data_IF_046429324845
#
_entry.id   IF_046429324845
#
_cell.length_a   1.000
_cell.length_b   1.000
_cell.length_c   1.000
_cell.angle_alpha   90.00
_cell.angle_beta   90.00
_cell.angle_gamma   90.00
#
_symmetry.space_group_name_H-M   'P 1'
#
loop_
_entity.id
_entity.type
_entity.pdbx_description
1 polymer ?
#
# COMPACT_ATOMS: atom_id res chain seq x y z
N UNK A 1 4.92 11.37 -10.36
CA UNK A 1 4.50 9.91 -9.18
C UNK A 1 3.40 10.28 -9.09
N UNK A 2 3.14 8.82 -8.56
CA UNK A 2 1.22 8.53 -8.02
C UNK A 2 1.46 8.34 -6.52
N UNK A 3 0.48 8.65 -6.19
CA UNK A 3 0.06 8.39 -4.77
C UNK A 3 -1.59 7.80 -4.75
N UNK A 4 -1.78 6.84 -4.37
CA UNK A 4 -3.29 6.28 -3.98
C UNK A 4 -3.97 6.17 -3.15
N UNK A 5 -3.32 7.31 -1.86
CA UNK A 5 -4.43 7.32 -1.08
C UNK A 5 -4.42 6.82 0.19
N UNK A 6 -3.82 5.30 0.07
CA UNK A 6 -3.28 4.50 0.79
C UNK A 6 -2.05 4.98 1.63
N UNK A 7 -2.50 4.36 3.20
CA UNK A 7 -1.36 5.70 4.10
C UNK A 7 0.47 4.89 4.09
N UNK A 8 0.08 3.41 3.52
CA UNK A 8 1.57 2.94 3.01
C UNK A 8 2.04 3.67 1.86
N UNK A 9 1.50 3.71 0.93
CA UNK A 9 2.08 4.16 -0.64
C UNK A 9 1.95 6.07 0.26
N UNK A 10 1.52 6.47 0.46
CA UNK A 10 2.00 7.82 0.89
C UNK A 10 2.99 8.08 1.38
N UNK A 11 3.01 7.03 2.63
CA UNK A 11 4.43 7.38 3.45
C UNK A 11 5.76 7.16 2.28
N UNK A 12 5.88 5.90 1.65
CA UNK A 12 6.97 5.98 0.49
C UNK A 12 6.62 6.36 -0.62
N UNK A 13 5.70 7.55 -1.31
CA UNK A 13 5.76 8.48 -1.75
C UNK A 13 6.43 9.75 -1.15
N UNK A 14 6.25 10.25 0.03
CA UNK A 14 7.11 11.27 0.52
C UNK A 14 8.49 10.97 1.12
N UNK A 15 9.09 9.87 1.21
CA UNK A 15 10.23 9.46 1.11
C UNK A 15 10.91 9.65 0.16
N UNK A 16 10.38 9.09 -1.14
CA UNK A 16 10.95 9.38 -2.56
C UNK A 16 10.79 10.66 -2.73
N UNK A 17 10.15 11.12 -2.03
CA UNK A 17 9.94 12.88 -2.78
C UNK A 17 11.03 13.96 -2.21
N UNK A 18 10.96 13.20 -0.98
CA UNK A 18 12.04 14.33 -0.19
C UNK A 18 13.46 13.95 -0.78
N UNK A 19 14.06 12.46 -0.65
CA UNK A 19 14.81 12.12 -1.85
C UNK A 19 15.54 12.88 -2.79
N UNK A 20 14.43 12.85 -3.90
CA UNK A 20 14.23 13.63 -5.47
C UNK A 20 14.83 15.12 -5.18
N UNK A 21 13.66 15.55 -3.79
CA UNK A 21 14.10 17.44 -4.13
C UNK A 21 15.61 17.86 -3.32
N UNK A 22 15.54 16.85 -2.79
CA UNK A 22 17.16 16.85 -2.04
C UNK A 22 18.60 16.36 -3.30
N UNK A 23 17.99 15.96 -4.11
CA UNK A 23 18.66 15.51 -5.42
C UNK A 23 18.61 16.87 -6.53
N UNK A 24 17.71 17.67 -6.58
CA UNK A 24 17.36 18.64 -7.07
C UNK A 24 16.66 18.92 -8.16
N UNK A 25 15.67 17.79 -7.86
CA UNK A 25 14.17 17.74 -8.78
C UNK A 25 13.28 17.96 -8.39
N UNK A 26 12.26 18.54 -9.07
CA UNK A 26 10.54 19.17 -8.76
C UNK A 26 10.07 17.42 -8.94
N UNK A 27 8.94 17.67 -8.14
CA UNK A 27 8.32 16.55 -7.47
C UNK A 27 6.93 16.54 -7.79
N UNK A 28 6.34 16.51 -8.81
CA UNK A 28 4.86 16.52 -8.56
C UNK A 28 4.21 15.27 -8.35
N UNK A 29 3.22 15.22 -6.94
CA UNK A 29 2.27 14.11 -6.45
C UNK A 29 1.04 14.03 -7.12
N UNK A 30 0.29 12.96 -7.76
CA UNK A 30 -0.97 12.99 -8.10
C UNK A 30 -1.64 11.97 -7.55
N UNK A 31 -2.60 12.25 -6.71
CA UNK A 31 -3.57 11.23 -6.13
C UNK A 31 -4.53 10.66 -6.87
N UNK A 32 -4.33 9.89 -7.57
CA UNK A 32 -5.23 8.50 -8.25
C UNK A 32 -5.52 7.51 -7.47
N UNK A 33 -6.65 7.06 -8.34
CA UNK A 33 -6.39 5.30 -8.12
C UNK A 33 -6.61 4.59 -8.78
N UNK A 34 -5.60 3.33 -8.39
CA UNK A 34 -5.07 2.39 -9.06
C UNK A 34 -5.23 2.20 -10.68
N UNK A 35 -5.91 1.95 -11.06
CA UNK A 35 -6.46 1.93 -12.64
C UNK A 35 -6.02 3.32 -13.44
N UNK A 36 -6.00 4.60 -12.72
CA UNK A 36 -5.99 5.77 -13.70
C UNK A 36 -4.83 5.88 -13.58
N UNK A 37 -3.90 5.14 -12.16
CA UNK A 37 -2.40 5.16 -12.16
C UNK A 37 -1.21 4.73 -13.20
N UNK A 38 -2.33 3.06 -13.47
CA UNK A 38 -1.69 2.66 -14.30
C UNK A 38 -1.97 2.89 -15.90
N UNK A 39 -3.10 4.03 -16.12
CA UNK A 39 -3.32 4.54 -17.54
C UNK A 39 -2.62 5.71 -17.49
N UNK A 40 -2.02 6.27 -16.46
CA UNK A 40 -1.19 7.48 -16.33
C UNK A 40 0.12 7.14 -16.67
N UNK A 41 0.47 5.76 -16.43
CA UNK A 41 2.10 5.43 -16.64
C UNK A 41 1.72 5.11 -18.13
N UNK A 42 0.80 4.48 -18.57
CA UNK A 42 0.81 4.29 -20.20
C UNK A 42 1.11 5.15 -20.84
N UNK A 43 0.46 6.57 -20.27
CA UNK A 43 0.17 7.88 -21.12
C UNK A 43 1.41 9.03 -20.85
N UNK A 44 2.01 8.62 -20.30
CA UNK A 44 3.41 9.46 -19.87
C UNK A 44 3.26 10.50 -19.21
N UNK A 45 1.54 10.78 -18.42
CA UNK A 45 1.81 11.71 -17.18
C UNK A 45 1.84 11.52 -16.10
N UNK A 46 2.38 9.99 -15.77
CA UNK A 46 2.74 9.51 -14.24
C UNK A 46 4.68 8.85 -14.67
N UNK A 47 5.67 9.14 -14.75
CA UNK A 47 6.62 8.14 -14.39
C UNK A 47 6.79 7.19 -13.23
N UNK A 48 6.19 7.42 -12.41
CA UNK A 48 6.86 6.23 -11.05
C UNK A 48 5.18 6.11 -10.16
N UNK A 49 5.57 4.70 -9.98
CA UNK A 49 4.44 4.05 -8.78
C UNK A 49 4.97 3.49 -7.93
N UNK A 50 5.00 3.63 -6.70
CA UNK A 50 5.81 2.86 -5.63
C UNK A 50 4.74 1.79 -5.02
N UNK A 51 3.76 1.79 -5.16
CA UNK A 51 2.29 0.91 -4.70
C UNK A 51 1.86 -0.23 -5.38
N UNK A 52 2.66 -1.01 -6.54
CA UNK A 52 2.18 -2.16 -6.97
C UNK A 52 2.05 -2.90 -6.15
N UNK A 53 1.10 -3.82 -5.20
CA UNK A 53 0.94 -4.78 -4.51
C UNK A 53 0.25 -5.65 -4.77
N UNK A 54 1.59 -7.07 -5.10
CA UNK A 54 1.29 -8.54 -5.47
C UNK A 54 0.85 -9.11 -4.57
N UNK A 55 -0.10 -10.30 -5.06
CA UNK A 55 -0.14 -10.89 -6.44
C UNK A 55 -1.80 -9.89 -6.53
N UNK A 56 -2.17 -9.09 -5.74
CA UNK A 56 -3.62 -8.60 -6.02
C UNK A 56 -3.96 -7.59 -6.97
N UNK A 57 -3.15 -6.91 -7.23
CA UNK A 57 -2.89 -6.03 -8.53
C UNK A 57 -2.51 -6.87 -9.93
N UNK A 58 -2.26 -8.27 -9.71
CA UNK A 58 -1.45 -8.80 -11.08
C UNK A 58 -2.45 -8.58 -12.36
N UNK A 59 -3.88 -8.91 -12.04
CA UNK A 59 -5.22 -8.68 -12.99
C UNK A 59 -4.96 -7.14 -13.58
N UNK A 60 -5.17 -6.45 -13.56
CA UNK A 60 -5.05 -5.12 -13.45
C UNK A 60 -3.67 -4.81 -14.43
N UNK A 61 -2.44 -5.00 -13.54
CA UNK A 61 -1.00 -4.31 -14.43
C UNK A 61 -0.83 -5.52 -15.43
N UNK A 62 -0.77 -6.40 -15.50
CA UNK A 62 -0.49 -7.89 -16.34
C UNK A 62 -0.93 -7.02 -17.64
N UNK A 63 -1.82 -6.94 -18.39
CA UNK A 63 -1.80 -6.24 -19.58
C UNK A 63 -1.09 -5.20 -20.38
N UNK A 64 -0.29 -3.85 -19.34
CA UNK A 64 0.71 -3.27 -19.22
C UNK A 64 1.81 -3.68 -19.21
N UNK A 65 1.65 -4.71 -19.01
CA UNK A 65 3.27 -5.36 -18.65
C UNK A 65 3.56 -5.87 -20.02
N UNK A 66 2.48 -7.19 -20.35
CA UNK A 66 2.50 -7.48 -21.55
C UNK A 66 2.81 -6.85 -23.08
N UNK A 67 2.14 -5.79 -23.00
CA UNK A 67 2.42 -4.77 -24.31
C UNK A 67 3.56 -3.67 -23.89
N UNK A 68 4.47 -3.86 -22.63
CA UNK A 68 5.73 -3.05 -22.54
C UNK A 68 5.34 -1.81 -22.10
N UNK A 69 4.17 -1.03 -21.77
CA UNK A 69 4.07 -0.11 -21.79
C UNK A 69 4.45 0.85 -19.91
N UNK A 70 4.27 -0.40 -19.36
CA UNK A 70 4.83 -0.52 -17.69
C UNK A 70 6.39 -1.13 -17.99
N UNK A 71 6.77 -0.98 -16.82
CA UNK A 71 8.18 -1.74 -16.23
C UNK A 71 8.02 -1.71 -14.40
N UNK A 72 8.13 -2.98 -14.41
CA UNK A 72 8.85 -3.34 -13.22
C UNK A 72 10.30 -3.01 -12.62
N UNK A 73 10.69 -2.30 -11.89
CA UNK A 73 11.80 -2.22 -11.52
C UNK A 73 12.43 -2.84 -10.50
N UNK A 74 11.71 -2.77 -9.73
CA UNK A 74 11.90 -3.30 -8.11
C UNK A 74 10.97 -3.95 -7.30
N UNK A 75 11.57 -4.87 -6.61
CA UNK A 75 10.29 -5.21 -5.40
C UNK A 75 10.60 -4.63 -3.86
N UNK A 76 10.41 -3.27 -3.88
CA UNK A 76 10.34 -2.40 -2.61
C UNK A 76 10.25 -2.56 -1.43
N UNK A 77 9.25 -3.77 -1.24
CA UNK A 77 8.89 -3.79 0.24
C UNK A 77 7.86 -5.26 -0.21
N UNK A 78 8.86 -6.42 1.01
CA UNK A 78 8.58 -7.86 1.12
C UNK A 78 7.79 -8.39 2.52
N UNK A 79 6.92 -9.34 2.48
CA UNK A 79 6.82 -9.84 3.72
C UNK A 79 5.24 -8.92 3.96
N UNK A 80 4.52 -8.61 2.71
CA UNK A 80 3.37 -7.98 2.75
C UNK A 80 2.67 -9.20 3.14
N UNK A 81 1.19 -8.45 3.76
CA UNK A 81 0.35 -9.72 3.91
C UNK A 81 -1.26 -8.39 3.26
N UNK A 82 -2.14 -9.10 2.96
CA UNK A 82 -3.19 -8.47 2.34
C UNK A 82 -5.01 -9.47 1.92
N UNK A 83 -5.71 -9.43 2.91
CA UNK A 83 -6.71 -10.07 3.04
C UNK A 83 -7.60 -9.75 3.90
N UNK A 84 -9.05 -10.73 4.14
CA UNK A 84 -9.82 -10.17 4.68
C UNK A 84 -9.75 -10.56 6.71
N UNK A 85 -9.95 -9.90 7.45
CA UNK A 85 -9.41 -9.79 9.05
C UNK A 85 -10.55 -9.88 9.81
N UNK A 86 -10.58 -9.96 11.01
CA UNK A 86 -10.95 -9.94 12.01
C UNK A 86 -10.74 -10.11 13.41
N UNK A 87 -11.67 -9.13 14.38
CA UNK A 87 -10.84 -8.85 15.53
C UNK A 87 -10.85 -10.77 16.10
N UNK A 88 -9.77 -10.51 16.66
CA UNK A 88 -9.68 -12.12 17.96
C UNK A 88 -10.53 -12.65 18.62
N UNK A 89 -11.19 -12.16 19.52
CA UNK A 89 -12.47 -12.66 20.03
C UNK A 89 -13.85 -12.63 19.40
N UNK A 90 -13.98 -12.01 17.78
CA UNK A 90 -14.66 -12.97 16.97
C UNK A 90 -13.91 -14.28 16.18
N UNK A 91 -12.66 -14.33 15.67
CA UNK A 91 -11.99 -15.32 15.52
C UNK A 91 -12.20 -16.66 16.59
N UNK A 92 -12.14 -16.64 17.97
CA UNK A 92 -11.99 -17.30 19.02
C UNK A 92 -13.84 -18.02 19.12
N UNK A 93 -14.85 -17.52 18.86
CA UNK A 93 -16.04 -17.58 18.61
C UNK A 93 -16.44 -18.15 17.62
N UNK A 94 -15.39 -18.55 16.45
CA UNK A 94 -15.65 -19.55 15.44
C UNK A 94 -15.55 -18.92 14.12
N UNK A 95 -15.18 -17.84 13.81
CA UNK A 95 -14.99 -16.52 12.62
C UNK A 95 -13.47 -16.91 12.31
N UNK A 96 -13.46 -17.95 11.66
CA UNK A 96 -11.57 -18.77 11.46
C UNK A 96 -11.30 -18.64 10.53
N UNK A 97 -12.45 -18.36 9.46
CA UNK A 97 -12.21 -18.86 7.73
C UNK A 97 -13.16 -18.23 6.84
N UNK A 98 -12.55 -18.02 5.26
CA UNK A 98 -14.30 -17.63 4.89
C UNK A 98 -15.30 -18.32 4.45
N UNK A 99 -15.10 -19.02 5.17
CA UNK A 99 -16.09 -20.51 5.01
C UNK A 99 -17.03 -20.10 6.34
N UNK A 100 -16.37 -19.46 7.31
CA UNK A 100 -17.54 -19.59 8.17
C UNK A 100 -17.99 -17.83 8.19
N UNK A 101 -17.96 -17.08 7.59
CA UNK A 101 -18.03 -15.65 7.60
C UNK A 101 -19.91 -15.47 7.57
N UNK A 102 -20.05 -16.93 6.26
CA UNK A 102 -22.06 -17.01 6.39
C UNK A 102 -22.25 -17.71 7.55
N UNK A 103 -21.82 -18.22 8.51
CA UNK A 103 -22.34 -18.40 9.74
C UNK A 103 -22.22 -17.04 10.70
N UNK A 104 -22.08 -15.90 11.15
CA UNK A 104 -22.13 -14.95 11.74
C UNK A 104 -22.82 -13.99 10.67
N UNK A 105 -23.63 -14.50 9.63
CA UNK A 105 -24.91 -13.10 9.37
C UNK A 105 -25.66 -12.40 10.00
N UNK A 106 -26.05 -12.67 10.92
CA UNK A 106 -26.81 -11.53 11.73
C UNK A 106 -26.11 -10.76 12.49
N UNK A 107 -24.78 -11.91 12.97
CA UNK A 107 -24.00 -10.93 13.81
C UNK A 107 -23.27 -9.63 12.64
N UNK A 108 -23.03 -9.62 11.74
CA UNK A 108 -22.27 -8.69 10.95
C UNK A 108 -23.07 -8.05 10.20
N UNK A 109 -24.42 -8.54 10.39
CA UNK A 109 -25.38 -7.15 9.63
C UNK A 109 -25.40 -7.66 8.11
N UNK A 110 -24.92 -8.74 7.74
CA UNK A 110 -24.61 -9.01 5.72
C UNK A 110 -23.57 -8.16 5.35
N UNK A 111 -21.91 -7.82 6.32
CA UNK A 111 -21.86 -6.65 5.56
C UNK A 111 -19.81 -7.03 6.19
N UNK A 112 -19.08 -6.97 5.03
CA UNK A 112 -17.76 -7.34 4.39
C UNK A 112 -17.38 -6.01 4.16
N UNK A 113 -16.02 -4.73 5.25
CA UNK A 113 -16.15 -3.82 5.42
C UNK A 113 -14.86 -3.71 4.02
N UNK A 114 -15.01 -3.19 3.00
CA UNK A 114 -13.48 -3.02 2.02
C UNK A 114 -13.03 -1.27 2.33
N UNK A 115 -12.38 -1.34 1.30
CA UNK A 115 -11.76 0.60 1.08
C UNK A 115 -12.35 1.01 0.09
N UNK A 116 -11.47 1.99 -0.80
CA UNK A 116 -12.06 3.09 -1.28
C UNK A 116 -12.60 2.50 -3.02
N UNK A 117 -13.57 2.43 -3.62
CA UNK A 117 -14.40 1.86 -5.00
C UNK A 117 -13.22 1.74 -5.69
N UNK A 118 -13.46 0.57 -6.81
CA UNK A 118 -12.25 0.22 -8.03
C UNK A 118 -11.24 -0.34 -7.14
N UNK A 119 -10.88 -0.63 -5.77
CA UNK A 119 -9.91 -1.53 -5.24
C UNK A 119 -10.04 -3.20 -5.70
N UNK A 120 -8.92 -3.33 -5.93
CA UNK A 120 -8.95 -5.03 -6.53
C UNK A 120 -9.45 -5.84 -5.72
N UNK A 121 -9.24 -6.06 -4.17
CA UNK A 121 -9.73 -6.38 -3.29
C UNK A 121 -10.98 -6.69 -2.88
N UNK A 122 -12.06 -5.14 -3.05
CA UNK A 122 -13.01 -5.06 -3.79
C UNK A 122 -13.50 -5.93 -4.48
N UNK A 123 -13.34 -5.47 -5.43
CA UNK A 123 -13.95 -6.17 -7.09
C UNK A 123 -13.74 -7.52 -6.64
N UNK A 124 -13.15 -8.12 -5.78
CA UNK A 124 -12.85 -9.96 -5.57
C UNK A 124 -13.78 -10.39 -4.53
N UNK A 125 -13.97 -9.18 -3.76
CA UNK A 125 -15.26 -9.84 -2.75
C UNK A 125 -16.77 -10.05 -3.13
N UNK A 126 -16.85 -8.54 -4.09
CA UNK A 126 -17.67 -8.47 -4.79
C UNK A 126 -17.96 -10.13 -5.84
N UNK A 127 -17.31 -10.52 -6.38
CA UNK A 127 -17.17 -11.68 -7.22
C UNK A 127 -17.56 -13.02 -5.99
N UNK A 128 -17.14 -12.62 -5.02
CA UNK A 128 -17.41 -13.86 -4.13
C UNK A 128 -18.85 -13.79 -3.62
N UNK A 129 -19.66 -12.48 -3.53
CA UNK A 129 -21.17 -12.27 -3.48
C UNK A 129 -21.82 -12.93 -4.72
N UNK A 130 -21.60 -12.16 -5.84
CA UNK A 130 -22.04 -12.45 -6.85
C UNK A 130 -22.16 -14.08 -7.06
N UNK A 131 -21.27 -14.61 -6.86
CA UNK A 131 -21.25 -16.30 -6.84
C UNK A 131 -21.78 -17.33 -5.83
N UNK A 132 -22.22 -16.31 -5.10
CA UNK A 132 -22.61 -17.10 -3.75
C UNK A 132 -21.52 -18.20 -2.89
N UNK A 133 -19.83 -17.50 -3.42
CA UNK A 133 -19.18 -18.50 -3.22
C UNK A 133 -18.61 -19.01 -1.45
N UNK A 134 -18.69 -19.29 -0.43
CA UNK A 134 -18.77 -19.48 0.86
C UNK A 134 -20.08 -19.17 1.94
N UNK A 135 -21.22 -19.19 0.50
CA UNK A 135 -22.16 -18.72 1.34
C UNK A 135 -22.90 -17.19 1.62
N UNK A 136 -21.94 -16.48 0.56
CA UNK A 136 -21.47 -14.46 1.01
C UNK A 136 -22.85 -14.47 -0.05
N UNK A 137 -24.14 -14.73 -0.58
CA UNK A 137 -24.59 -14.38 -1.51
C UNK A 137 -25.45 -13.16 -1.10
N UNK A 138 -26.24 -12.86 -0.09
CA UNK A 138 -26.39 -11.91 1.06
C UNK A 138 -25.91 -11.40 1.29
N UNK A 139 -24.64 -10.91 1.42
CA UNK A 139 -23.62 -10.30 2.01
C UNK A 139 -23.65 -9.02 1.19
N UNK A 140 -22.96 -7.62 1.52
CA UNK A 140 -23.18 -6.47 1.08
C UNK A 140 -21.32 -6.48 1.32
N UNK A 141 -20.44 -5.89 0.25
CA UNK A 141 -19.57 -5.54 0.05
C UNK A 141 -19.32 -3.41 0.49
N UNK A 142 -19.01 -2.63 1.86
CA UNK A 142 -19.23 -1.97 1.82
C UNK A 142 -17.87 -1.37 2.00
N UNK A 143 -18.14 -0.29 0.80
CA UNK A 143 -16.78 0.66 0.05
C UNK A 143 -16.89 2.13 0.63
N UNK A 144 -15.66 2.34 0.75
CA UNK A 144 -15.62 3.71 1.65
C UNK A 144 -13.93 4.02 1.56
N UNK A 145 -13.19 4.04 2.54
CA UNK A 145 -11.98 4.35 1.84
C UNK A 145 -11.18 3.86 3.14
N UNK A 146 -9.73 3.35 3.70
CA UNK A 146 -9.15 3.41 4.20
C UNK A 146 -9.07 3.74 6.03
N UNK A 147 -9.20 4.77 5.99
CA UNK A 147 -10.25 5.87 7.28
C UNK A 147 -11.72 5.43 7.86
N UNK A 148 -12.49 5.15 6.46
CA UNK A 148 -13.75 4.90 6.75
C UNK A 148 -13.84 3.62 7.27
N UNK A 149 -12.93 2.87 6.72
CA UNK A 149 -13.52 1.27 7.11
C UNK A 149 -12.98 1.25 8.40
N UNK A 150 -11.56 1.77 8.82
CA UNK A 150 -11.02 1.77 9.92
C UNK A 150 -11.84 2.39 11.45
N UNK A 151 -12.78 3.44 10.69
CA UNK A 151 -13.54 4.20 11.75
C UNK A 151 -14.69 3.30 12.30
N UNK A 152 -15.21 2.35 10.88
CA UNK A 152 -16.49 1.24 11.38
C UNK A 152 -15.63 0.33 12.02
N UNK A 153 -14.60 -0.48 11.93
CA UNK A 153 -13.66 -1.61 12.43
C UNK A 153 -13.77 -1.05 14.18
N UNK A 154 -13.33 0.38 14.45
CA UNK A 154 -12.92 0.58 15.41
C UNK A 154 -14.26 0.74 16.38
N UNK A 155 -15.42 1.17 15.69
CA UNK A 155 -16.66 1.09 16.40
C UNK A 155 -17.19 -0.47 16.99
N UNK A 156 -17.03 -1.18 15.90
CA UNK A 156 -17.40 -2.73 16.48
C UNK A 156 -16.44 -3.12 17.41
N UNK A 157 -15.58 -3.14 17.01
CA UNK A 157 -14.30 -3.54 18.38
C UNK A 157 -14.30 -3.01 19.73
N UNK A 158 -14.51 -1.49 19.64
CA UNK A 158 -15.46 -0.71 20.89
C UNK A 158 -16.31 -1.79 21.85
N UNK A 159 -16.99 -2.00 21.15
CA UNK A 159 -18.54 -2.60 21.16
C UNK A 159 -18.28 -4.77 22.05
N UNK A 160 -16.95 -4.78 21.27
CA UNK A 160 -17.00 -6.05 21.06
C UNK A 160 -17.56 -6.91 20.23
N UNK A 161 -18.30 -6.10 19.12
CA UNK A 161 -18.95 -6.63 18.03
C UNK A 161 -18.55 -6.96 16.74
N UNK A 162 -18.55 -8.53 16.41
CA UNK A 162 -18.04 -8.91 15.20
C UNK A 162 -18.06 -8.19 13.54
N UNK A 163 -16.48 -8.03 13.19
CA UNK A 163 -16.63 -7.52 12.20
C UNK A 163 -15.57 -7.83 11.19
N UNK A 164 -16.01 -8.28 9.81
CA UNK A 164 -15.46 -8.27 8.83
C UNK A 164 -14.56 -7.64 7.61
N UNK A 165 -13.45 -7.62 7.91
CA UNK A 165 -12.93 -6.17 6.84
C UNK A 165 -11.40 -6.62 6.07
N UNK A 166 -10.78 -5.72 4.99
CA UNK A 166 -9.79 -5.86 4.44
C UNK A 166 -8.81 -5.51 5.36
N UNK A 167 -7.88 -6.23 5.82
CA UNK A 167 -6.68 -6.11 6.62
C UNK A 167 -5.49 -6.27 5.85
N UNK A 168 -4.42 -5.90 5.81
CA UNK A 168 -2.75 -5.73 5.75
C UNK A 168 -2.18 -5.05 6.78
N UNK A 169 -0.92 -6.10 6.02
CA UNK A 169 0.46 -5.51 6.89
C UNK A 169 1.81 -5.10 5.45
N UNK A 170 2.43 -3.59 5.68
CA UNK A 170 2.18 -3.03 7.57
C UNK A 170 1.05 -2.64 7.20
N UNK A 171 0.39 -2.41 8.68
CA UNK A 171 -0.72 -1.05 8.78
C UNK A 171 -0.45 -1.44 9.84
N UNK A 172 -0.53 0.27 10.90
CA UNK A 172 -0.99 0.29 12.55
C UNK A 172 -2.25 -0.46 13.32
N UNK A 173 -3.42 -0.53 12.28
CA UNK A 173 -4.27 -1.50 12.43
C UNK A 173 -4.18 -2.90 13.17
N UNK A 174 -2.69 -3.35 12.80
CA UNK A 174 -2.31 -4.61 13.53
C UNK A 174 -1.27 -4.43 14.73
N UNK A 175 -1.12 -2.90 15.04
CA UNK A 175 -0.94 -2.74 16.66
C UNK A 175 -2.18 -2.48 17.41
N UNK A 176 -2.95 -1.60 17.00
CA UNK A 176 -4.44 -0.96 17.30
C UNK A 176 -5.27 -1.72 17.64
N UNK A 177 -5.48 -2.94 17.21
CA UNK A 177 -6.61 -3.91 17.28
C UNK A 177 -6.00 -5.67 17.46
N UNK A 178 -6.34 -6.42 18.09
CA UNK A 178 -5.96 -7.86 18.33
C UNK A 178 -6.47 -8.16 16.97
N UNK A 179 -5.92 -8.49 16.01
CA UNK A 179 -6.94 -9.08 15.39
C UNK A 179 -6.26 -10.59 14.29
N UNK A 180 -6.93 -11.34 13.41
CA UNK A 180 -6.57 -12.23 12.70
C UNK A 180 -7.09 -12.41 11.43
N UNK A 181 -6.08 -12.74 10.35
CA UNK A 181 -6.23 -12.90 9.35
C UNK A 181 -7.46 -14.16 8.80
N UNK A 182 -7.91 -14.15 8.09
CA UNK A 182 -8.59 -14.49 7.11
C UNK A 182 -8.17 -16.06 5.92
N UNK A 183 -8.16 -17.35 6.41
CA UNK A 183 -7.63 -18.11 5.07
C UNK A 183 -8.76 -18.34 4.28
N UNK A 184 -8.30 -18.58 3.16
CA UNK A 184 -9.84 -19.30 2.40
C UNK A 184 -10.26 -18.07 1.13
N UNK A 185 -8.94 -16.84 0.90
CA UNK A 185 -8.76 -16.05 -0.21
C UNK A 185 -7.37 -16.42 -0.94
N UNK A 186 -6.50 -16.95 -0.87
CA UNK A 186 -5.43 -17.06 -1.32
C UNK A 186 -5.48 -17.16 -2.91
N UNK A 187 -6.05 -17.85 -3.37
CA UNK A 187 -6.22 -17.79 -5.39
C UNK A 187 -6.44 -16.38 -5.46
N UNK A 188 -6.91 -15.15 -4.83
CA UNK A 188 -6.44 -13.55 -5.04
C UNK A 188 -5.60 -13.39 -4.34
N UNK A 189 -5.54 -13.29 -2.69
CA UNK A 189 -4.58 -12.40 -2.23
C UNK A 189 -3.10 -12.98 -2.10
N UNK A 190 -2.91 -14.02 -2.77
CA UNK A 190 -2.27 -14.84 -1.69
C UNK A 190 -1.85 -15.42 -0.69
N UNK A 191 -0.47 -15.56 0.18
CA UNK A 191 -0.47 -16.00 1.50
C UNK A 191 0.45 -14.69 1.51
N UNK A 192 1.57 -14.39 1.14
CA UNK A 192 2.94 -13.24 1.65
C UNK A 192 2.51 -12.78 0.13
N UNK A 193 2.62 -11.26 0.04
CA UNK A 193 2.71 -10.90 -1.09
C UNK A 193 3.89 -9.48 -0.87
N UNK A 194 4.31 -8.92 -2.12
CA UNK A 194 5.18 -8.16 -2.14
C UNK A 194 4.88 -6.56 -2.53
N UNK A 195 5.42 -5.67 -2.75
CA UNK A 195 5.26 -4.07 -3.68
C UNK A 195 5.97 -4.11 -4.47
N UNK A 196 5.97 -3.68 -5.61
CA UNK A 196 7.01 -3.12 -6.47
C UNK A 196 6.71 -2.06 -7.11
N UNK A 197 7.84 -1.57 -7.06
CA UNK A 197 7.68 -0.11 -7.69
C UNK A 197 7.64 -0.41 -9.48
N UNK A 198 6.85 0.32 -10.52
CA UNK A 198 6.58 0.47 -11.56
C UNK A 198 7.01 2.11 -12.03
N UNK A 199 7.60 1.87 -13.68
CA UNK A 199 7.27 3.28 -14.07
C UNK A 199 7.05 3.14 -15.81
N UNK A 200 6.91 4.04 -16.25
CA UNK A 200 6.11 4.09 -17.71
C UNK A 200 7.29 3.60 -18.37
N UNK A 201 7.16 2.96 -19.73
CA UNK A 201 8.41 2.79 -20.44
C UNK A 201 9.72 3.24 -20.47
N UNK A 202 10.20 3.04 -20.64
CA UNK A 202 11.75 3.12 -21.17
C UNK A 202 11.86 4.84 -20.19
N UNK A 203 11.60 4.65 -18.91
CA UNK A 203 11.99 5.34 -17.54
C UNK A 203 13.81 5.45 -17.77
N UNK A 204 13.86 4.14 -17.40
CA UNK A 204 15.23 4.13 -16.86
C UNK A 204 16.50 4.12 -18.03
N UNK A 205 15.59 4.01 -19.02
CA UNK A 205 16.65 4.20 -19.76
C UNK A 205 17.17 5.46 -20.30
N UNK A 206 15.63 6.71 -20.35
CA UNK A 206 16.18 8.55 -20.19
C UNK A 206 16.62 9.12 -18.91
N UNK A 207 16.10 8.07 -17.97
CA UNK A 207 16.68 9.04 -16.72
C UNK A 207 17.33 8.05 -15.79
N UNK A 208 18.78 7.00 -16.13
CA UNK A 208 19.38 6.60 -15.76
C UNK A 208 19.65 6.74 -14.39
N UNK A 209 20.19 7.88 -13.66
CA UNK A 209 20.53 8.51 -12.71
C UNK A 209 18.85 8.07 -11.45
N UNK A 210 17.50 8.22 -11.81
CA UNK A 210 16.57 8.24 -11.36
C UNK A 210 16.22 6.45 -11.54
N UNK A 211 16.39 5.73 -12.67
CA UNK A 211 16.31 4.33 -12.86
C UNK A 211 17.64 3.46 -11.18
N UNK A 212 18.57 3.94 -11.37
CA UNK A 212 19.36 3.36 -10.29
C UNK A 212 18.69 3.58 -8.78
N UNK A 213 18.17 4.89 -8.68
CA UNK A 213 17.45 5.18 -7.30
C UNK A 213 16.60 4.51 -7.27
N UNK A 214 15.30 4.59 -7.75
CA UNK A 214 14.28 3.36 -7.81
C UNK A 214 14.87 1.95 -7.38
N UNK A 215 15.91 1.59 -7.95
CA UNK A 215 16.23 0.28 -7.66
C UNK A 215 17.04 -0.12 -6.93
N UNK A 216 17.09 0.88 -6.23
CA UNK A 216 17.90 0.74 -4.65
C UNK A 216 16.82 0.76 -3.27
N UNK A 217 16.06 1.33 -4.05
CA UNK A 217 14.80 1.78 -3.03
C UNK A 217 14.28 0.79 -2.23
N UNK A 218 14.52 0.17 -0.98
CA UNK A 218 13.83 -1.06 -0.58
C UNK A 218 13.24 -0.24 0.81
N UNK A 219 12.14 -0.48 0.67
CA UNK A 219 11.37 -0.19 2.01
C UNK A 219 11.42 -1.81 3.24
N UNK A 220 10.93 -1.08 4.77
CA UNK A 220 11.09 -1.79 5.66
C UNK A 220 9.69 -2.18 5.87
N UNK A 221 9.22 -3.07 6.56
CA UNK A 221 7.13 -3.33 7.14
C UNK A 221 7.91 -1.97 8.57
N UNK A 222 8.71 -2.61 9.31
CA UNK A 222 9.24 -1.40 10.26
C UNK A 222 9.39 0.02 9.92
N UNK A 223 9.73 0.38 8.64
CA UNK A 223 9.90 1.50 8.59
C UNK A 223 8.35 2.38 7.84
N UNK A 224 7.87 1.24 7.58
CA UNK A 224 5.86 1.74 7.11
C UNK A 224 5.23 2.06 7.82
N UNK A 225 5.38 0.78 8.95
CA UNK A 225 4.32 0.74 10.31
C UNK A 225 4.81 2.24 11.41
N UNK A 226 6.26 2.45 11.33
CA UNK A 226 6.96 4.00 12.30
C UNK A 226 6.20 5.09 11.52
N UNK A 227 6.18 5.03 10.63
CA UNK A 227 5.54 6.38 9.81
C UNK A 227 4.31 6.67 9.45
N UNK A 228 3.60 5.28 9.51
CA UNK A 228 2.15 5.44 9.14
C UNK A 228 1.35 5.51 10.80
N UNK A 229 2.54 4.93 11.72
CA UNK A 229 1.60 5.57 13.17
C UNK A 229 1.73 6.70 13.33
N UNK A 230 2.98 7.81 13.42
CA UNK A 230 2.72 9.17 13.19
C UNK A 230 1.73 9.37 12.73
N UNK A 231 1.48 9.24 11.38
CA UNK A 231 0.45 9.35 10.51
C UNK A 231 -1.04 9.36 10.84
N UNK A 232 -1.38 7.82 11.10
CA UNK A 232 -2.65 7.51 11.45
C UNK A 232 -3.04 7.78 12.82
N UNK A 233 -2.06 7.45 14.00
CA UNK A 233 -2.56 8.07 15.72
C UNK A 233 -1.98 9.09 16.08
N UNK A 234 -1.01 9.98 15.85
CA UNK A 234 -0.57 11.29 16.48
C UNK A 234 -1.28 12.43 15.36
N UNK A 235 -1.30 12.07 13.91
CA UNK A 235 -2.19 13.12 13.14
C UNK A 235 -0.88 14.09 12.68
N UNK A 236 0.06 13.37 12.69
CA UNK A 236 0.96 13.92 11.51
C UNK A 236 1.34 13.57 10.39
N UNK A 237 1.63 15.78 9.52
CA UNK A 237 1.53 15.49 8.36
C UNK A 237 2.29 14.60 7.41
N UNK A 238 2.09 13.70 6.63
CA UNK A 238 3.08 12.36 6.11
C UNK A 238 4.59 12.94 5.83
N UNK A 239 4.90 14.13 5.40
CA UNK A 239 6.01 14.71 4.78
C UNK A 239 6.90 14.95 6.04
N UNK A 240 5.94 15.64 7.14
CA UNK A 240 6.90 16.18 8.25
C UNK A 240 7.20 14.79 9.10
N UNK A 241 6.18 13.80 8.97
CA UNK A 241 6.65 12.22 9.65
C UNK A 241 7.54 11.52 9.10
N UNK A 242 7.79 11.92 7.74
CA UNK A 242 8.85 10.85 6.59
C UNK A 242 9.79 11.76 6.85
N UNK A 243 10.28 12.94 6.85
CA UNK A 243 11.46 14.00 6.91
C UNK A 243 12.03 13.50 8.26
N UNK A 244 11.29 13.38 9.66
CA UNK A 244 11.57 12.96 10.77
C UNK A 244 12.29 11.50 11.01
N UNK A 245 11.65 10.72 10.48
CA UNK A 245 11.75 9.40 10.49
C UNK A 245 13.25 9.18 9.68
N UNK A 246 13.89 9.84 8.28
CA UNK A 246 14.70 10.36 7.36
C UNK A 246 15.55 10.32 8.68
N UNK A 247 15.61 11.34 9.36
CA UNK A 247 16.66 11.91 10.10
C UNK A 247 17.41 11.23 11.20
N UNK A 248 16.52 10.40 11.72
CA UNK A 248 16.41 9.36 12.51
C UNK A 248 17.34 7.98 11.89
N UNK A 249 16.87 7.77 10.33
CA UNK A 249 17.77 6.39 10.27
C UNK A 249 18.19 6.76 8.98
N UNK A 250 19.63 8.22 9.11
CA UNK A 250 20.15 8.71 7.99
C UNK A 250 20.90 7.09 7.23
N UNK A 251 21.38 6.39 7.57
CA UNK A 251 22.44 5.53 7.30
C UNK A 251 21.49 4.91 6.09
N UNK A 252 20.26 4.84 5.99
CA UNK A 252 19.21 4.31 4.75
C UNK A 252 19.75 5.24 3.23
N UNK A 253 20.09 6.58 3.10
CA UNK A 253 20.82 7.34 2.89
C UNK A 253 21.72 6.22 1.61
N UNK A 254 22.68 5.74 2.63
CA UNK A 254 23.80 5.26 1.82
C UNK A 254 23.46 4.37 0.94
N UNK A 255 22.36 3.04 1.01
CA UNK A 255 22.02 2.33 0.60
C UNK A 255 21.19 2.86 -0.53
N UNK A 256 20.11 3.87 -0.59
CA UNK A 256 19.53 4.09 -1.72
C UNK A 256 20.09 5.18 -2.55
N UNK A 257 20.95 5.69 -2.23
CA UNK A 257 21.88 6.69 -3.10
C UNK A 257 23.08 6.22 -3.45
N UNK A 258 23.62 4.76 -3.73
CA UNK A 258 24.53 4.12 -4.31
C UNK A 258 24.46 4.51 -5.96
N UNK A 259 25.70 5.07 -5.89
CA UNK A 259 25.37 5.17 -7.79
C UNK A 259 25.08 5.99 -8.08
N UNK A 260 23.92 7.01 -7.02
CA UNK A 260 23.21 8.11 -7.41
C UNK A 260 24.13 9.33 -7.49
N UNK A 261 23.82 10.47 -8.46
CA UNK A 261 24.06 12.02 -8.57
C UNK A 261 23.09 12.76 -8.08
N UNK A 262 23.47 13.99 -7.76
CA UNK A 262 22.25 15.11 -8.37
C UNK A 262 22.08 15.53 -9.05
N UNK A 263 21.48 16.19 -9.90
CA UNK A 263 21.16 16.45 -11.05
C UNK A 263 21.97 17.53 -12.23
N UNK A 264 22.71 18.00 -11.18
CA UNK A 264 24.31 18.62 -11.29
C UNK A 264 25.47 17.56 -11.67
N UNK A 265 25.24 16.43 -11.02
CA UNK A 265 26.42 15.57 -10.95
C UNK A 265 27.12 15.49 -9.93
N UNK A 266 26.76 16.24 -8.63
CA UNK A 266 27.61 16.09 -7.80
C UNK A 266 26.88 15.23 -6.02
N UNK A 267 27.52 15.14 -4.89
CA UNK A 267 27.14 14.25 -4.36
C UNK A 267 26.11 14.37 -3.70
N UNK A 268 25.09 12.93 -3.79
CA UNK A 268 23.59 12.94 -3.57
C UNK A 268 23.58 12.82 -2.01
N UNK A 269 24.38 11.80 -1.55
CA UNK A 269 24.02 11.77 0.06
C UNK A 269 24.63 13.33 0.93
N UNK A 270 25.42 13.89 0.71
CA UNK A 270 25.41 14.99 1.03
C UNK A 270 24.35 16.24 0.47
N UNK A 271 23.99 16.32 -0.49
CA UNK A 271 23.12 17.27 -0.82
C UNK A 271 21.61 16.85 -0.37
N UNK A 272 21.04 15.40 0.01
CA UNK A 272 19.36 14.92 0.80
C UNK A 272 19.87 15.12 2.10
N UNK A 273 20.97 15.09 2.69
CA UNK A 273 21.62 15.02 4.07
C UNK A 273 21.29 16.99 4.43
N UNK A 274 21.50 18.03 3.47
CA UNK A 274 21.31 19.36 3.21
C UNK A 274 20.10 19.70 3.25
N UNK A 275 19.45 19.02 2.29
CA UNK A 275 17.83 19.01 2.11
C UNK A 275 17.00 19.18 3.80
N UNK A 276 17.53 18.34 3.83
CA UNK A 276 17.05 18.00 5.29
C UNK A 276 17.58 18.45 6.81
N UNK A 277 18.12 19.15 6.57
CA UNK A 277 18.84 20.23 7.63
C UNK A 277 19.64 19.68 8.48
N UNK A 278 20.38 18.48 8.18
CA UNK A 278 21.86 17.79 8.73
C UNK A 278 22.92 18.23 8.44
#
# INVERSE_FOLDING_TARGET
MSDVGWTDITTTTAAAKHVLEGLGYEVDVKVLSVPVTFASLESDDVDVFLGNWMPAQSGAIQPYLDSGEIEQINVNLEGTKYTLATPTYAYEAGLQSYADIAKFADELDEKIYGIEPGNEGNAYLVSLTEEDKFGLGEFDVVESSEQGMLAQVARYYKDEEPVVFLGWEPHPMNANFDLKYLPGGEDFFGGEGVVHTVTRAGFSEECPNLGTLFSNMDFTLDMENMIMGQILDDGADPADATEAWLKDNVDVLDTWLDGVTTVDGGDAVAAVKGHLGM
#
